data_IF_665861064701
#
_entry.id   IF_665861064701
#
_cell.length_a   1.000
_cell.length_b   1.000
_cell.length_c   1.000
_cell.angle_alpha   90.00
_cell.angle_beta   90.00
_cell.angle_gamma   90.00
#
_symmetry.space_group_name_H-M   'P 1'
#
loop_
_entity.id
_entity.type
_entity.pdbx_description
1 polymer ?
#
# COMPACT_ATOMS: atom_id res chain seq x y z
N UNK A 1 5.94 -2.25 -25.25
CA UNK A 1 5.87 -2.95 -23.93
C UNK A 1 5.23 -2.15 -22.93
N UNK A 2 4.13 -2.03 -22.68
CA UNK A 2 3.29 -1.37 -21.25
C UNK A 2 3.47 -1.96 -19.99
N UNK A 3 4.49 -1.80 -19.23
CA UNK A 3 4.53 -2.52 -17.88
C UNK A 3 3.29 -1.63 -17.25
N UNK A 4 2.10 -2.24 -16.64
CA UNK A 4 0.76 -1.70 -15.92
C UNK A 4 1.53 -2.41 -15.24
N UNK A 5 1.94 -0.69 -13.98
CA UNK A 5 2.52 -0.55 -12.69
C UNK A 5 1.28 -0.31 -11.84
N UNK A 6 0.92 -1.94 -11.32
CA UNK A 6 -0.35 -1.46 -10.16
C UNK A 6 0.54 -1.09 -9.11
N UNK A 7 0.16 0.12 -8.89
CA UNK A 7 0.61 0.87 -7.92
C UNK A 7 -0.18 0.42 -6.65
N UNK A 8 -0.23 -0.39 -5.91
CA UNK A 8 -1.05 -1.41 -4.87
C UNK A 8 -0.49 -0.27 -3.65
N UNK A 9 -1.97 0.87 -3.21
CA UNK A 9 -1.65 1.73 -2.01
C UNK A 9 -2.16 0.85 -0.83
N UNK A 10 -1.44 0.91 0.34
CA UNK A 10 -1.69 0.52 1.22
C UNK A 10 -2.55 1.18 2.54
N UNK A 11 -3.33 1.06 3.10
CA UNK A 11 -3.86 1.76 4.40
C UNK A 11 -4.39 1.08 5.64
N UNK A 12 -3.90 1.65 6.16
CA UNK A 12 -3.41 1.82 7.91
C UNK A 12 -5.18 2.19 8.53
N UNK A 13 -5.65 0.43 9.12
CA UNK A 13 -6.85 1.25 9.59
C UNK A 13 -7.82 1.34 8.85
N UNK A 14 -7.98 1.28 7.55
CA UNK A 14 -8.48 1.58 6.36
C UNK A 14 -9.31 2.90 6.40
N UNK A 15 -8.10 3.82 6.68
CA UNK A 15 -7.97 5.46 6.97
C UNK A 15 -7.13 6.11 6.57
N UNK A 16 -5.97 5.66 7.06
CA UNK A 16 -4.38 6.33 6.89
C UNK A 16 -4.13 5.39 6.12
N UNK A 17 -3.81 6.22 4.51
CA UNK A 17 -2.33 5.81 3.64
C UNK A 17 -1.32 5.51 3.68
N UNK A 18 -0.44 4.56 3.74
CA UNK A 18 0.16 4.41 3.85
C UNK A 18 1.84 3.81 2.97
N UNK A 19 2.85 3.53 2.51
CA UNK A 19 3.85 3.10 1.70
C UNK A 19 4.23 1.69 3.24
N UNK A 20 4.42 1.12 2.40
CA UNK A 20 5.08 -0.29 3.28
C UNK A 20 6.22 -0.39 2.61
N UNK A 21 7.50 -0.21 3.66
CA UNK A 21 8.74 -0.33 3.25
C UNK A 21 9.39 -1.69 3.23
N UNK A 22 8.69 -1.91 4.37
CA UNK A 22 9.70 -4.13 4.39
C UNK A 22 8.71 -4.85 5.45
N UNK A 23 8.55 -6.04 5.47
CA UNK A 23 8.24 -6.95 6.82
C UNK A 23 9.68 -7.48 7.48
N UNK A 24 8.95 -6.97 8.94
CA UNK A 24 10.13 -7.19 10.18
C UNK A 24 10.10 -8.70 10.62
N UNK A 25 9.17 -9.98 10.27
CA UNK A 25 9.53 -11.11 10.22
C UNK A 25 9.12 -12.03 9.19
N UNK A 26 9.74 -13.05 9.36
CA UNK A 26 9.43 -13.92 8.00
C UNK A 26 8.43 -14.15 7.23
N UNK A 27 7.77 -14.54 8.59
CA UNK A 27 5.69 -14.49 8.24
C UNK A 27 5.12 -13.83 8.21
N UNK A 28 5.62 -12.65 7.97
CA UNK A 28 4.96 -11.40 7.07
C UNK A 28 3.80 -10.83 8.08
N UNK A 29 3.52 -10.73 9.08
CA UNK A 29 2.67 -10.35 10.31
C UNK A 29 2.91 -9.10 10.81
N UNK A 30 4.21 -8.56 10.69
CA UNK A 30 4.23 -7.34 10.93
C UNK A 30 5.38 -6.52 9.55
N UNK A 31 5.19 -5.36 9.92
CA UNK A 31 5.58 -4.38 8.62
C UNK A 31 5.63 -3.13 9.09
N UNK A 32 7.05 -2.64 8.56
CA UNK A 32 7.60 -1.16 8.80
C UNK A 32 6.98 -0.43 7.60
N UNK A 33 6.26 0.67 8.11
CA UNK A 33 5.13 1.49 6.99
C UNK A 33 5.87 2.92 7.27
N UNK A 34 5.66 3.70 6.09
CA UNK A 34 5.66 5.20 5.92
C UNK A 34 4.26 5.79 5.93
N UNK A 35 3.95 6.65 6.92
CA UNK A 35 2.68 7.64 6.74
C UNK A 35 2.57 8.61 6.06
N UNK A 36 1.71 9.39 5.44
CA UNK A 36 1.62 10.45 4.82
C UNK A 36 2.94 12.01 5.44
N UNK A 37 2.98 11.91 6.98
CA UNK A 37 3.93 12.82 7.55
C UNK A 37 5.07 12.29 7.68
N UNK A 38 5.04 11.29 6.71
CA UNK A 38 6.88 11.10 6.89
C UNK A 38 7.33 10.13 7.61
N UNK A 39 6.38 10.05 8.76
CA UNK A 39 6.39 9.12 10.12
C UNK A 39 6.99 7.61 9.62
N UNK A 40 7.73 7.25 10.01
CA UNK A 40 7.55 5.33 10.84
C UNK A 40 7.38 4.78 11.26
N UNK A 41 6.34 3.88 11.24
CA UNK A 41 5.60 2.78 12.45
C UNK A 41 5.66 1.68 11.51
N UNK A 42 5.71 0.60 13.04
CA UNK A 42 5.92 -1.02 12.78
C UNK A 42 4.14 -1.04 13.24
N UNK A 43 3.59 -1.93 12.41
CA UNK A 43 2.07 -2.02 12.48
C UNK A 43 1.79 -3.39 11.90
N UNK A 44 1.43 -4.25 12.68
CA UNK A 44 0.62 -5.80 11.75
C UNK A 44 0.01 -5.61 10.55
N UNK A 45 0.37 -6.60 10.16
CA UNK A 45 -0.28 -6.88 9.04
C UNK A 45 -1.90 -7.49 8.88
N UNK A 46 -2.69 -6.96 9.74
CA UNK A 46 -4.10 -7.69 10.06
C UNK A 46 -4.75 -5.80 9.68
N UNK A 47 -4.03 -4.88 10.46
CA UNK A 47 -4.11 -3.42 10.27
C UNK A 47 -4.10 -3.34 8.69
N UNK A 48 -3.67 -4.06 8.12
CA UNK A 48 -3.42 -3.28 6.70
C UNK A 48 -3.98 -3.44 5.40
N UNK A 49 -5.00 -2.82 4.88
CA UNK A 49 -5.34 -3.11 3.75
C UNK A 49 -5.29 -2.48 2.23
N UNK A 50 -5.15 -3.47 1.66
CA UNK A 50 -4.56 -2.68 0.10
C UNK A 50 -5.99 -2.72 -0.91
N UNK A 51 -5.97 -1.52 -0.90
CA UNK A 51 -7.21 -1.02 -1.97
C UNK A 51 -6.34 -0.87 -3.24
N UNK A 52 -7.22 -2.11 -4.26
CA UNK A 52 -6.69 -2.01 -5.90
C UNK A 52 -6.71 -0.78 -6.44
N UNK A 53 -5.78 0.48 -6.90
CA UNK A 53 -5.77 1.85 -7.44
C UNK A 53 -6.28 1.58 -8.93
N UNK A 54 -7.61 1.39 -9.13
CA UNK A 54 -8.10 1.16 -10.18
C UNK A 54 -8.09 2.64 -11.31
N UNK A 55 -6.35 2.48 -11.29
CA UNK A 55 -6.14 3.85 -12.61
C UNK A 55 -6.54 3.24 -14.23
N UNK A 56 -7.07 2.13 -14.46
CA UNK A 56 -7.57 1.57 -15.39
C UNK A 56 -8.50 1.60 -15.94
N UNK A 57 -9.43 3.48 -15.87
CA UNK A 57 -11.13 3.33 -16.54
C UNK A 57 -11.41 4.48 -17.63
N UNK A 58 -9.80 5.58 -17.77
CA UNK A 58 -10.17 6.53 -18.41
C UNK A 58 -9.67 6.55 -19.36
N UNK A 59 -8.87 5.98 -19.90
CA UNK A 59 -7.87 5.93 -21.00
C UNK A 59 -7.82 5.64 -22.32
N UNK A 60 -8.97 4.43 -22.47
CA UNK A 60 -9.75 4.09 -23.61
C UNK A 60 -10.53 4.73 -24.35
N UNK A 61 -11.10 5.77 -24.04
CA UNK A 61 -12.25 6.71 -24.80
C UNK A 61 -12.36 7.90 -25.43
N UNK A 62 -10.26 8.12 -26.14
CA UNK A 62 -10.37 9.22 -26.61
C UNK A 62 -9.72 8.35 -28.32
#
# INVERSE_FOLDING_TARGET
MSNIVIDEVYYLDRKIPVKVLKALNRSRTVFKVETPQGSIETVEADRLHIEPNLLDLVLQKN
#
